data_IF_047407919968
#
_entry.id   IF_047407919968
#
_cell.length_a   1.000
_cell.length_b   1.000
_cell.length_c   1.000
_cell.angle_alpha   90.00
_cell.angle_beta   90.00
_cell.angle_gamma   90.00
#
_symmetry.space_group_name_H-M   'P 1'
#
loop_
_entity.id
_entity.type
_entity.pdbx_description
1 polymer ?
#
# COMPACT_ATOMS: atom_id res chain seq x y z
N UNK A 1 -13.39 7.08 20.16
CA UNK A 1 -12.91 6.62 20.95
C UNK A 1 -11.73 6.98 20.86
N UNK A 2 -10.99 7.24 21.66
CA UNK A 2 -9.38 7.72 21.86
C UNK A 2 -8.83 6.17 21.90
N UNK A 3 -7.45 5.85 21.33
CA UNK A 3 -6.93 4.66 21.54
C UNK A 3 -6.22 4.54 23.35
N UNK A 4 -6.60 3.89 23.95
CA UNK A 4 -5.45 4.13 25.22
C UNK A 4 -3.94 4.30 24.57
N UNK A 5 -3.08 4.87 25.57
CA UNK A 5 -1.91 5.07 25.73
C UNK A 5 -1.19 3.67 25.18
N UNK A 6 0.41 3.86 24.94
CA UNK A 6 1.44 2.81 25.02
C UNK A 6 1.48 2.68 26.13
N UNK A 7 1.13 2.49 27.78
CA UNK A 7 1.32 2.56 28.90
C UNK A 7 0.43 1.28 29.49
N UNK A 8 1.08 0.45 30.05
CA UNK A 8 0.63 -1.01 31.43
C UNK A 8 -0.34 -1.26 30.72
N UNK A 9 -0.63 -2.20 29.54
CA UNK A 9 -1.45 -3.23 29.69
C UNK A 9 -0.71 -4.82 29.23
N UNK A 10 -0.96 -5.64 30.62
CA UNK A 10 0.10 -6.96 30.36
C UNK A 10 -1.15 -7.64 29.07
N UNK A 11 -0.64 -7.93 28.05
CA UNK A 11 -1.08 -8.99 27.37
C UNK A 11 -0.87 -10.53 28.19
N UNK A 12 -2.26 -11.29 27.92
CA UNK A 12 -2.59 -12.22 28.54
C UNK A 12 -3.05 -13.35 27.31
N UNK A 13 -2.45 -14.09 27.03
CA UNK A 13 -2.71 -14.91 25.63
C UNK A 13 -4.03 -15.52 26.33
N UNK A 14 -5.08 -15.65 25.23
CA UNK A 14 -6.09 -16.88 25.57
C UNK A 14 -5.26 -17.94 25.67
N UNK A 15 -4.83 -18.65 26.66
CA UNK A 15 -4.13 -19.41 26.94
C UNK A 15 -5.44 -20.68 27.81
N UNK A 16 -6.43 -21.77 26.49
CA UNK A 16 -6.76 -22.21 27.40
C UNK A 16 -5.83 -23.24 28.15
N UNK A 17 -5.10 -23.16 28.99
CA UNK A 17 -4.27 -24.39 29.69
C UNK A 17 -5.35 -25.00 30.51
N UNK A 18 -5.39 -26.13 30.24
CA UNK A 18 -5.98 -27.16 31.43
C UNK A 18 -5.42 -27.03 33.11
N UNK A 19 -4.38 -25.87 33.29
CA UNK A 19 -4.32 -25.84 34.33
C UNK A 19 -4.82 -25.36 35.32
N UNK A 20 -4.89 -26.46 36.54
CA UNK A 20 -6.02 -26.38 37.72
C UNK A 20 -5.92 -24.56 37.83
N UNK A 21 -7.64 -24.41 38.35
CA UNK A 21 -7.59 -23.08 38.68
C UNK A 21 -7.13 -22.87 40.36
N UNK A 22 -6.11 -23.55 40.81
CA UNK A 22 -5.28 -23.22 41.78
C UNK A 22 -4.46 -22.54 41.54
N UNK A 23 -3.90 -23.16 40.46
CA UNK A 23 -2.38 -22.03 39.58
C UNK A 23 -3.00 -20.47 39.54
N UNK A 24 -4.11 -20.71 39.03
CA UNK A 24 -4.24 -19.07 38.43
C UNK A 24 -4.41 -18.30 39.66
N UNK A 25 -3.96 -17.24 40.01
CA UNK A 25 -3.77 -16.28 41.19
C UNK A 25 -5.09 -15.34 40.90
N UNK A 26 -6.34 -15.69 40.73
CA UNK A 26 -7.07 -15.01 40.31
C UNK A 26 -7.52 -13.51 40.97
N UNK A 27 -6.90 -13.55 42.06
CA UNK A 27 -6.36 -12.30 43.21
C UNK A 27 -5.81 -11.18 41.78
N UNK A 28 -5.28 -11.53 41.18
CA UNK A 28 -4.36 -10.56 40.42
C UNK A 28 -5.58 -9.72 39.02
N UNK A 29 -6.47 -11.14 39.02
CA UNK A 29 -7.47 -10.07 37.73
C UNK A 29 -8.21 -9.01 38.16
N UNK A 30 -8.56 -8.42 39.39
CA UNK A 30 -8.94 -7.26 40.17
C UNK A 30 -8.26 -6.59 39.84
N UNK A 31 -6.63 -6.18 39.16
CA UNK A 31 -5.56 -4.74 38.74
C UNK A 31 -5.19 -5.33 37.45
N UNK A 32 -5.54 -6.50 36.65
CA UNK A 32 -5.59 -6.94 35.10
C UNK A 32 -6.41 -6.57 34.60
N UNK A 33 -6.80 -6.18 33.65
CA UNK A 33 -7.80 -6.04 32.62
C UNK A 33 -7.24 -6.34 31.07
N UNK A 34 -7.60 -7.77 30.67
CA UNK A 34 -7.59 -8.03 29.63
C UNK A 34 -7.76 -6.97 28.05
N UNK A 35 -6.64 -6.70 27.88
CA UNK A 35 -6.80 -5.75 26.37
C UNK A 35 -6.44 -6.54 25.08
N UNK A 36 -7.45 -6.16 24.32
CA UNK A 36 -7.37 -6.77 22.90
C UNK A 36 -5.93 -6.04 22.00
N UNK A 37 -4.93 -6.58 21.67
CA UNK A 37 -4.04 -6.16 21.15
C UNK A 37 -4.35 -6.65 19.40
N UNK A 38 -4.63 -5.58 18.62
CA UNK A 38 -4.61 -6.34 16.91
C UNK A 38 -3.24 -6.72 16.78
N UNK A 39 -2.97 -7.72 16.84
CA UNK A 39 -1.52 -8.33 15.92
C UNK A 39 -1.78 -8.08 14.34
N UNK A 40 -0.59 -7.53 13.93
CA UNK A 40 -0.48 -7.44 12.50
C UNK A 40 -0.52 -9.30 11.37
N UNK A 41 -1.10 -9.17 10.53
CA UNK A 41 -1.38 -10.09 10.48
C UNK A 41 0.25 -10.46 9.47
N UNK A 42 0.62 -12.08 9.58
CA UNK A 42 2.11 -12.09 9.18
C UNK A 42 2.52 -11.48 7.25
N UNK A 43 1.42 -11.39 6.61
CA UNK A 43 1.51 -10.89 5.40
C UNK A 43 1.83 -9.75 5.33
N UNK A 44 0.90 -8.99 6.37
CA UNK A 44 1.19 -7.22 6.47
C UNK A 44 2.32 -7.27 7.31
N UNK A 45 2.82 -7.59 8.20
CA UNK A 45 3.87 -7.20 8.89
C UNK A 45 5.82 -7.74 8.30
N UNK A 46 5.94 -8.53 6.62
CA UNK A 46 6.55 -8.66 6.36
C UNK A 46 6.81 -8.25 4.79
N UNK A 47 5.71 -7.76 4.81
CA UNK A 47 5.28 -6.31 3.39
C UNK A 47 6.14 -4.91 3.49
N UNK A 48 7.20 -4.70 2.70
CA UNK A 48 8.16 -3.84 3.19
C UNK A 48 7.47 -2.30 2.96
N UNK A 49 5.96 -2.10 2.23
CA UNK A 49 4.70 -1.37 2.64
C UNK A 49 3.97 -1.14 3.62
N UNK A 50 3.77 -2.43 4.80
CA UNK A 50 3.28 -2.71 5.53
C UNK A 50 1.44 -2.58 4.69
N UNK A 51 1.01 -3.25 3.51
CA UNK A 51 0.13 -2.99 2.75
C UNK A 51 -0.81 -3.63 3.89
N UNK A 52 -1.97 -3.08 3.66
CA UNK A 52 -3.53 -4.02 4.54
C UNK A 52 -4.30 -4.67 3.64
N UNK A 53 -3.25 -5.70 3.48
CA UNK A 53 -3.68 -7.28 2.21
C UNK A 53 -4.77 -7.92 3.25
N UNK A 54 -5.16 -7.86 4.52
CA UNK A 54 -6.93 -8.95 4.42
C UNK A 54 -7.95 -7.91 4.00
N UNK A 55 -7.34 -6.57 4.32
CA UNK A 55 -8.44 -5.52 4.18
C UNK A 55 -8.52 -5.20 2.97
N UNK A 56 -8.05 -5.64 1.81
CA UNK A 56 -8.52 -4.88 0.54
C UNK A 56 -8.62 -6.40 0.03
N UNK A 57 -7.61 -7.48 0.24
CA UNK A 57 -8.17 -9.35 0.03
C UNK A 57 -9.81 -9.22 0.46
N UNK A 58 -10.58 -8.92 1.47
CA UNK A 58 -11.76 -9.05 1.60
C UNK A 58 -12.97 -8.21 0.58
N UNK A 59 -12.08 -6.89 0.00
CA UNK A 59 -13.11 -6.70 -1.15
C UNK A 59 -13.04 -7.29 -2.24
N UNK A 60 -11.71 -7.80 -2.50
CA UNK A 60 -11.55 -8.64 -3.66
C UNK A 60 -12.23 -9.87 -3.72
N UNK A 61 -12.60 -10.66 -2.71
CA UNK A 61 -13.02 -11.70 -2.48
C UNK A 61 -14.98 -11.11 -2.60
N UNK A 62 -15.22 -10.14 -2.47
CA UNK A 62 -16.73 -9.66 -2.22
C UNK A 62 -17.18 -8.92 -4.05
N UNK A 63 -15.81 -9.20 -4.95
CA UNK A 63 -16.18 -8.52 -6.22
C UNK A 63 -16.00 -7.25 -6.27
N UNK A 64 -15.78 -6.16 -4.97
CA UNK A 64 -15.43 -4.98 -4.82
C UNK A 64 -14.01 -4.31 -5.42
N UNK A 65 -13.74 -4.66 -6.34
CA UNK A 65 -12.98 -3.91 -7.28
C UNK A 65 -12.24 -2.55 -6.73
N UNK A 66 -12.95 -1.60 -7.12
CA UNK A 66 -13.36 -0.17 -6.91
C UNK A 66 -12.87 0.16 -5.46
N UNK A 67 -13.11 -0.63 -4.16
CA UNK A 67 -13.16 -0.12 -3.09
C UNK A 67 -11.58 -1.02 -2.61
N UNK A 68 -11.28 -2.47 -3.08
CA UNK A 68 -9.94 -3.00 -3.10
C UNK A 68 -8.99 -2.42 -3.47
N UNK A 69 -9.22 -1.54 -4.42
CA UNK A 69 -8.23 -0.17 -5.29
C UNK A 69 -8.20 0.67 -3.70
N UNK A 70 -9.37 1.31 -3.56
CA UNK A 70 -9.35 2.67 -2.55
C UNK A 70 -8.76 2.45 -1.21
N UNK A 71 -8.82 1.09 -0.79
CA UNK A 71 -7.78 0.16 0.56
C UNK A 71 -6.37 0.56 -0.01
N UNK A 72 -5.77 -0.10 -1.21
CA UNK A 72 -4.63 -0.66 -1.32
C UNK A 72 -3.62 1.06 -1.88
N UNK A 73 -4.67 1.52 -2.38
CA UNK A 73 -3.55 3.09 -2.74
C UNK A 73 -2.79 3.65 -1.48
N UNK A 74 -3.80 3.62 -0.47
CA UNK A 74 -3.09 4.07 0.95
C UNK A 74 -1.65 3.50 1.35
N UNK A 75 -1.31 2.43 0.74
CA UNK A 75 -0.48 1.91 0.86
C UNK A 75 0.67 1.87 -0.52
N UNK A 76 0.30 1.54 -1.49
CA UNK A 76 0.98 1.30 -2.69
C UNK A 76 0.27 1.93 -3.30
N UNK A 77 0.86 2.92 -4.49
CA UNK A 77 -0.07 3.68 -5.50
C UNK A 77 0.26 2.96 -6.78
N UNK A 78 0.84 2.01 -7.07
CA UNK A 78 1.31 1.48 -8.44
C UNK A 78 0.95 -0.01 -8.40
N UNK A 79 0.30 -0.59 -7.32
CA UNK A 79 -0.17 -2.20 -7.49
C UNK A 79 -0.10 -2.69 -8.90
N UNK A 80 -0.09 -2.07 -10.41
CA UNK A 80 -0.05 -2.95 -11.40
C UNK A 80 2.36 -3.15 -11.39
N UNK A 81 2.71 -2.08 -11.05
CA UNK A 81 3.69 -2.24 -11.07
C UNK A 81 4.55 -2.59 -10.07
N UNK A 82 4.43 -2.90 -9.14
CA UNK A 82 4.61 -3.93 -7.55
C UNK A 82 3.99 -5.30 -8.13
N UNK A 83 2.61 -5.66 -8.68
CA UNK A 83 2.27 -6.89 -9.34
C UNK A 83 3.53 -7.85 -9.62
N UNK A 84 4.06 -6.78 -11.13
CA UNK A 84 5.31 -7.49 -11.52
C UNK A 84 6.73 -7.32 -10.87
N UNK A 85 6.91 -6.49 -9.99
CA UNK A 85 8.16 -6.71 -9.48
C UNK A 85 8.44 -7.51 -8.45
N UNK A 86 7.52 -7.53 -7.17
CA UNK A 86 7.63 -7.85 -6.18
C UNK A 86 7.74 -8.98 -5.92
N UNK A 87 8.81 -9.38 -5.11
CA UNK A 87 9.68 -10.93 -4.54
C UNK A 87 8.52 -11.66 -3.83
N UNK A 88 7.60 -11.71 -3.06
CA UNK A 88 6.77 -11.63 -2.12
C UNK A 88 6.74 -12.29 -1.14
N UNK A 89 7.47 -11.31 -0.21
CA UNK A 89 8.08 -11.89 0.95
C UNK A 89 7.13 -12.17 2.14
N UNK A 90 5.48 -11.56 1.81
CA UNK A 90 4.45 -11.91 2.51
C UNK A 90 4.21 -13.72 1.94
N UNK A 91 4.75 -14.54 1.30
CA UNK A 91 4.63 -15.68 1.08
C UNK A 91 5.08 -16.59 1.35
N UNK A 92 6.32 -16.52 1.94
CA UNK A 92 6.83 -17.37 2.73
C UNK A 92 6.09 -17.96 4.32
N UNK A 93 5.65 -16.44 4.75
CA UNK A 93 4.73 -16.74 6.30
C UNK A 93 3.11 -16.29 5.98
N UNK A 94 2.42 -16.77 5.10
CA UNK A 94 1.31 -17.17 4.98
C UNK A 94 0.93 -18.34 5.56
N UNK A 95 0.20 -17.93 6.79
CA UNK A 95 -0.94 -18.21 7.86
C UNK A 95 -1.53 -19.85 6.53
N UNK A 96 -2.37 -19.47 5.84
CA UNK A 96 -2.80 -20.33 5.13
C UNK A 96 -1.56 -21.46 4.16
N UNK A 97 -0.87 -21.29 4.02
CA UNK A 97 0.34 -22.47 3.80
C UNK A 97 0.96 -23.49 4.72
N UNK A 98 0.40 -23.24 5.98
CA UNK A 98 0.28 -24.29 7.26
C UNK A 98 -0.77 -25.56 6.75
N UNK A 99 -1.99 -24.53 6.01
CA UNK A 99 -3.00 -25.87 5.83
C UNK A 99 -3.29 -26.13 4.74
N UNK A 100 -2.82 -25.77 3.41
CA UNK A 100 -3.03 -26.01 1.56
C UNK A 100 -1.68 -25.61 1.50
N UNK A 101 -2.39 -23.91 0.42
CA UNK A 101 -1.73 -23.39 -0.09
C UNK A 101 -1.49 -21.72 0.49
N UNK A 102 -0.04 -21.44 -0.12
CA UNK A 102 0.26 -20.31 0.37
C UNK A 102 -0.52 -19.17 -0.62
N UNK A 103 -1.62 -18.34 -0.46
CA UNK A 103 -2.05 -17.25 -1.62
C UNK A 103 -1.04 -16.38 -2.36
N UNK A 104 -1.44 -16.35 -3.63
CA UNK A 104 -0.57 -15.55 -4.65
C UNK A 104 -0.79 -14.30 -4.36
N UNK A 105 -0.69 -13.63 -3.53
CA UNK A 105 -1.28 -12.37 -3.21
C UNK A 105 -0.54 -10.98 -4.09
N UNK A 106 0.44 -11.48 -4.80
CA UNK A 106 1.06 -10.67 -5.96
C UNK A 106 0.07 -10.43 -6.83
N UNK A 107 0.11 -12.01 -7.66
CA UNK A 107 -1.49 -11.57 -8.88
C UNK A 107 -2.21 -11.53 -8.33
N UNK A 108 -2.64 -11.19 -7.11
CA UNK A 108 -3.77 -10.58 -6.90
C UNK A 108 -4.49 -9.07 -7.13
N UNK A 109 -3.07 -8.69 -5.86
CA UNK A 109 -2.15 -7.26 -6.15
C UNK A 109 -2.27 -6.80 -7.60
N UNK A 110 -1.76 -7.35 -9.03
CA UNK A 110 -1.57 -6.81 -9.80
C UNK A 110 -2.99 -6.86 -10.78
N UNK A 111 -4.16 -7.95 -10.01
CA UNK A 111 -5.37 -7.87 -11.03
C UNK A 111 -5.80 -6.46 -10.58
N UNK A 112 -5.60 -6.08 -9.46
CA UNK A 112 -6.62 -4.54 -9.04
C UNK A 112 -5.83 -3.74 -9.56
N UNK A 113 -4.37 -3.95 -9.45
CA UNK A 113 -3.96 -2.46 -10.46
C UNK A 113 -4.43 -2.82 -11.81
N UNK A 114 -4.31 -3.89 -12.47
CA UNK A 114 -4.51 -3.86 -13.58
C UNK A 114 -5.43 -3.17 -13.88
N UNK A 115 -7.05 -3.95 -13.32
CA UNK A 115 -8.55 -3.26 -13.48
C UNK A 115 -8.40 -2.01 -13.43
N UNK A 116 -7.46 -1.21 -12.33
CA UNK A 116 -7.86 0.21 -11.86
C UNK A 116 -6.87 1.07 -13.42
N UNK A 117 -6.03 0.50 -13.85
CA UNK A 117 -5.40 1.15 -15.12
C UNK A 117 -6.47 1.39 -16.09
N UNK A 118 -7.46 -0.39 -16.43
CA UNK A 118 -8.44 -0.06 -17.31
C UNK A 118 -10.04 0.93 -17.06
N UNK A 119 -10.09 1.43 -15.38
CA UNK A 119 -11.34 1.92 -15.02
C UNK A 119 -10.87 3.36 -14.59
N UNK A 120 -9.80 3.80 -14.68
CA UNK A 120 -8.95 4.60 -13.73
C UNK A 120 -10.17 6.36 -14.45
N UNK A 121 -10.84 6.61 -15.39
CA UNK A 121 -11.59 7.61 -15.60
C UNK A 121 -12.75 7.78 -14.57
N UNK A 122 -13.26 6.54 -14.47
CA UNK A 122 -14.50 5.93 -13.59
C UNK A 122 -13.70 6.55 -12.52
N UNK A 123 -13.31 6.71 -11.61
CA UNK A 123 -12.43 5.89 -10.88
C UNK A 123 -11.86 7.29 -10.39
N UNK A 124 -12.21 8.85 -10.81
CA UNK A 124 -11.56 9.81 -9.97
C UNK A 124 -11.47 9.94 -9.07
N UNK A 125 -10.49 10.09 -7.80
CA UNK A 125 -10.10 10.62 -6.92
C UNK A 125 -10.60 11.53 -6.52
N UNK A 126 -11.51 12.59 -5.74
CA UNK A 126 -11.49 14.12 -5.69
C UNK A 126 -10.27 14.63 -5.31
N UNK A 127 -9.37 15.35 -5.44
CA UNK A 127 -8.10 16.03 -4.97
C UNK A 127 -8.41 16.59 -3.72
N UNK A 128 -7.81 15.91 -2.54
CA UNK A 128 -8.48 17.41 -1.25
C UNK A 128 -8.13 18.71 -1.75
N UNK A 129 -8.71 19.59 -1.41
CA UNK A 129 -8.42 21.07 -1.22
C UNK A 129 -7.08 21.07 -0.18
N UNK A 130 -6.57 21.86 -0.61
CA UNK A 130 -5.09 22.45 -0.14
C UNK A 130 -5.40 23.29 1.21
N UNK A 131 -5.64 22.92 2.12
CA UNK A 131 -5.91 23.31 3.48
C UNK A 131 -5.54 24.64 3.85
N UNK A 132 -6.42 25.32 3.93
CA UNK A 132 -5.82 27.17 4.12
C UNK A 132 -5.29 27.94 3.43
N UNK A 133 -4.86 27.79 2.35
CA UNK A 133 -4.44 28.18 1.21
C UNK A 133 -4.97 28.77 0.25
N UNK A 134 -4.68 29.86 -0.47
CA UNK A 134 -5.32 30.89 -1.61
C UNK A 134 -5.07 29.86 -2.87
N UNK A 135 -3.84 29.55 -2.79
CA UNK A 135 -3.58 28.85 -4.03
C UNK A 135 -3.19 27.60 -3.39
N UNK A 136 -3.06 26.26 -4.10
CA UNK A 136 -1.93 24.79 -4.26
C UNK A 136 -1.01 25.29 -4.13
N UNK A 137 -0.04 24.99 -2.62
CA UNK A 137 1.08 24.29 -2.96
C UNK A 137 2.02 23.88 -4.25
N UNK A 138 2.90 24.49 -4.87
CA UNK A 138 3.53 23.85 -6.20
C UNK A 138 4.79 23.10 -5.37
N UNK A 139 4.78 21.99 -6.19
CA UNK A 139 6.57 21.45 -5.62
C UNK A 139 7.04 20.85 -6.84
N UNK A 140 8.63 20.45 -6.52
CA UNK A 140 8.80 19.79 -7.86
C UNK A 140 9.73 18.91 -7.24
N UNK A 141 9.34 17.48 -7.60
CA UNK A 141 10.05 16.11 -7.42
C UNK A 141 11.46 15.76 -8.15
N UNK A 142 12.36 15.52 -8.14
CA UNK A 142 13.30 15.05 -8.82
C UNK A 142 13.44 14.22 -9.00
N UNK A 143 13.73 13.92 -10.13
CA UNK A 143 13.53 11.99 -10.39
C UNK A 143 12.12 11.38 -10.66
N UNK A 144 12.33 10.74 -11.65
CA UNK A 144 10.95 9.71 -11.60
C UNK A 144 10.85 8.74 -11.81
N UNK A 145 11.90 8.00 -11.05
CA UNK A 145 11.64 6.53 -10.28
C UNK A 145 10.79 6.16 -9.19
N UNK A 146 10.83 4.84 -8.89
CA UNK A 146 9.02 4.98 -8.03
C UNK A 146 9.18 5.47 -6.84
N UNK A 147 10.13 6.33 -6.21
CA UNK A 147 10.07 7.07 -5.27
C UNK A 147 9.82 8.17 -5.55
N UNK A 148 10.44 9.02 -6.50
CA UNK A 148 9.43 10.09 -6.97
C UNK A 148 8.18 10.22 -7.29
N UNK A 149 8.00 9.62 -8.64
CA UNK A 149 6.28 9.06 -8.39
C UNK A 149 5.76 8.79 -7.61
N UNK A 150 5.94 8.04 -6.50
CA UNK A 150 5.31 7.76 -5.49
C UNK A 150 4.89 8.79 -4.42
N UNK A 151 6.06 9.88 -4.70
CA UNK A 151 5.87 10.99 -3.83
C UNK A 151 5.03 12.25 -4.49
N UNK A 152 5.26 11.97 -6.02
CA UNK A 152 4.69 13.18 -6.93
C UNK A 152 2.55 12.51 -6.75
N UNK A 153 2.93 11.34 -6.62
CA UNK A 153 1.08 11.17 -6.51
C UNK A 153 0.39 11.38 -5.24
N UNK A 154 1.38 10.85 -4.05
CA UNK A 154 0.43 11.84 -2.62
C UNK A 154 0.63 12.92 -2.39
N UNK A 155 1.97 13.34 -3.31
CA UNK A 155 1.35 14.94 -2.83
C UNK A 155 0.32 15.17 -3.86
N UNK A 156 0.09 15.47 -5.19
CA UNK A 156 -1.09 15.84 -5.70
C UNK A 156 -2.27 15.34 -5.10
N UNK A 157 -2.33 14.08 -4.32
CA UNK A 157 -3.68 13.90 -3.68
C UNK A 157 -3.52 14.94 -2.39
N UNK A 158 -2.50 15.15 -2.03
CA UNK A 158 -2.85 16.39 -0.90
C UNK A 158 -3.05 17.73 -1.68
N UNK A 159 -3.16 17.78 -2.72
CA UNK A 159 -3.75 19.02 -3.50
C UNK A 159 -2.54 19.76 -3.73
N UNK A 160 -1.13 19.74 -3.95
CA UNK A 160 -0.20 20.41 -4.41
C UNK A 160 -0.47 20.11 -6.20
N UNK A 161 0.37 21.09 -6.90
CA UNK A 161 0.48 21.09 -7.93
C UNK A 161 1.93 20.74 -8.03
N UNK A 162 2.05 19.04 -8.54
CA UNK A 162 3.29 18.83 -8.51
C UNK A 162 3.84 18.68 -10.06
N UNK A 163 5.39 18.73 -10.07
CA UNK A 163 6.29 18.76 -11.44
C UNK A 163 7.19 17.98 -11.18
N UNK A 164 7.19 16.61 -11.97
CA UNK A 164 8.11 15.60 -11.62
C UNK A 164 9.36 16.20 -13.15
N UNK A 165 10.79 16.19 -12.59
CA UNK A 165 11.94 16.26 -13.45
C UNK A 165 12.66 15.37 -13.38
N UNK A 166 12.60 14.77 -14.47
CA UNK A 166 13.86 13.73 -15.10
C UNK A 166 14.77 13.59 -16.60
N UNK A 167 16.12 13.63 -15.65
CA UNK A 167 17.14 13.75 -17.09
C UNK A 167 17.29 12.84 -18.17
N UNK A 168 16.79 11.46 -17.51
CA UNK A 168 17.01 10.95 -18.55
C UNK A 168 15.81 10.81 -19.84
N UNK A 169 15.49 10.60 -21.26
CA UNK A 169 14.61 10.81 -21.84
C UNK A 169 13.30 10.40 -21.43
N UNK A 170 13.44 9.40 -20.86
CA UNK A 170 12.39 8.10 -20.58
C UNK A 170 12.34 8.34 -18.95
N UNK A 171 10.49 8.27 -18.75
CA UNK A 171 10.51 8.51 -17.44
C UNK A 171 10.18 6.49 -16.91
N UNK A 172 10.45 6.82 -15.41
CA UNK A 172 10.19 5.41 -14.61
C UNK A 172 11.50 5.04 -14.12
N UNK A 173 12.95 5.60 -14.55
CA UNK A 173 13.71 5.24 -13.60
C UNK A 173 13.96 3.71 -13.71
N UNK A 174 14.51 3.52 -12.69
CA UNK A 174 15.08 1.55 -13.04
C UNK A 174 13.61 0.79 -13.46
N UNK A 175 12.48 0.94 -13.11
CA UNK A 175 11.61 0.53 -13.42
C UNK A 175 11.21 0.55 -14.86
N UNK A 176 11.97 1.49 -15.60
CA UNK A 176 12.08 1.81 -17.45
C UNK A 176 13.39 0.99 -17.60
N UNK A 177 14.49 1.32 -17.25
CA UNK A 177 15.72 0.66 -17.65
C UNK A 177 16.21 -0.12 -16.88
N UNK A 178 15.77 -0.40 -15.52
CA UNK A 178 16.38 -1.63 -14.84
C UNK A 178 15.39 -2.98 -14.61
N UNK A 179 14.63 -3.29 -15.16
CA UNK A 179 13.49 -4.34 -15.14
C UNK A 179 13.37 -5.15 -16.60
N UNK A 180 13.63 -5.91 -17.33
CA UNK A 180 13.58 -6.02 -18.90
C UNK A 180 12.43 -6.21 -18.56
N UNK A 181 11.81 -5.51 -19.80
CA UNK A 181 10.55 -6.22 -20.61
C UNK A 181 10.19 -7.06 -20.55
N UNK A 182 10.22 -8.44 -20.72
CA UNK A 182 9.27 -9.66 -20.30
C UNK A 182 9.02 -9.79 -18.73
N UNK A 183 9.29 -9.37 -17.69
CA UNK A 183 9.53 -9.43 -16.39
C UNK A 183 8.48 -8.34 -15.85
N UNK A 184 8.80 -7.06 -16.32
CA UNK A 184 7.49 -5.71 -16.22
C UNK A 184 6.91 -5.49 -17.73
N UNK A 185 6.20 -5.43 -18.34
CA UNK A 185 6.33 -5.15 -19.64
C UNK A 185 6.00 -3.23 -19.83
N UNK A 186 6.54 -2.48 -20.81
CA UNK A 186 6.79 -1.37 -20.81
C UNK A 186 5.30 -0.56 -21.11
N UNK A 187 4.11 -0.98 -21.39
CA UNK A 187 2.77 -0.65 -21.92
C UNK A 187 2.28 -0.42 -20.25
N UNK A 188 2.53 -1.55 -18.98
CA UNK A 188 1.98 -1.25 -17.76
C UNK A 188 2.72 -0.01 -17.39
N UNK A 189 3.81 0.31 -17.17
CA UNK A 189 4.96 1.83 -16.91
C UNK A 189 3.98 3.26 -17.87
N UNK A 190 4.10 2.97 -18.75
CA UNK A 190 3.32 3.76 -19.84
C UNK A 190 2.10 4.16 -19.31
N UNK A 191 1.20 3.38 -19.34
CA UNK A 191 -0.21 3.47 -18.54
C UNK A 191 -0.27 4.12 -17.37
N UNK A 192 0.79 3.82 -16.80
CA UNK A 192 0.78 4.28 -14.74
C UNK A 192 1.22 5.97 -15.32
N UNK A 193 2.38 6.12 -16.22
CA UNK A 193 2.53 7.42 -16.26
C UNK A 193 1.09 8.06 -17.00
N UNK A 194 0.58 7.72 -18.12
CA UNK A 194 -0.36 8.46 -18.67
C UNK A 194 -1.16 8.48 -17.39
N UNK A 195 -1.50 7.78 -16.78
CA UNK A 195 -2.61 7.79 -15.33
C UNK A 195 -2.08 9.40 -14.79
N UNK A 196 -0.80 9.21 -14.46
CA UNK A 196 -0.49 10.67 -13.11
C UNK A 196 -0.40 11.77 -13.75
N UNK A 197 -0.46 11.71 -15.29
CA UNK A 197 -0.37 12.74 -15.81
C UNK A 197 -1.52 13.77 -16.35
N UNK A 198 -2.80 12.56 -16.36
CA UNK A 198 -4.53 12.76 -16.42
C UNK A 198 -4.97 13.17 -15.81
N UNK A 199 -4.20 12.47 -13.77
CA UNK A 199 -4.46 13.44 -13.02
C UNK A 199 -3.68 15.14 -12.52
N UNK A 200 -2.63 15.62 -13.85
CA UNK A 200 -2.59 16.75 -13.51
C UNK A 200 -1.36 16.63 -12.48
N UNK A 201 -0.07 15.44 -12.93
CA UNK A 201 0.78 15.68 -12.38
C UNK A 201 1.63 15.74 -13.43
N UNK A 202 2.55 17.06 -13.87
CA UNK A 202 3.12 17.53 -15.34
C UNK A 202 5.08 16.31 -15.10
N UNK A 203 4.92 15.12 -15.89
CA UNK A 203 6.59 14.76 -15.76
C UNK A 203 7.25 15.42 -16.91
N UNK A 204 8.41 16.20 -17.11
CA UNK A 204 9.55 16.75 -17.83
C UNK A 204 10.78 15.76 -17.85
N UNK A 205 11.17 15.04 -19.24
CA UNK A 205 12.18 14.53 -19.46
C UNK A 205 13.19 15.12 -20.28
N UNK A 206 14.36 14.83 -20.33
CA UNK A 206 15.28 15.43 -20.26
C UNK A 206 15.79 16.97 -19.63
N UNK A 207 15.76 16.77 -18.32
CA UNK A 207 15.69 17.69 -17.66
C UNK A 207 16.96 17.42 -16.30
N UNK A 208 18.48 17.97 -16.57
CA UNK A 208 19.45 18.07 -15.50
C UNK A 208 18.98 18.84 -14.50
N UNK A 209 19.41 18.82 -13.07
CA UNK A 209 18.84 20.00 -12.14
C UNK A 209 20.38 19.65 -11.21
#
# INVERSE_FOLDING_TARGET
MPLPGKNDTLYLPPVIETIPTLVNKTGLWRFLTPVRKDKLSPCRALCPLESGIPLWMEKVKKGNWKQAWQVMERFNPFPALTGYACYQFCRSECSRGKWDEALNIREIEKAVGLWRQENYRLDRVEKRPARGKNHPPRVVVIGSGPAGLSSAYYLSRMGAEVTVLEKEPAAGGLLATGIPGYRLPRMVLEKELTILQDEGIIIKTGVEV
#
